data_IF_052990757846
#
_entry.id   IF_052990757846
#
_cell.length_a   1.000
_cell.length_b   1.000
_cell.length_c   1.000
_cell.angle_alpha   90.00
_cell.angle_beta   90.00
_cell.angle_gamma   90.00
#
_symmetry.space_group_name_H-M   'P 1'
#
loop_
_entity.id
_entity.type
_entity.pdbx_description
1 polymer ?
#
# COMPACT_ATOMS: atom_id res chain seq x y z
N UNK A 1 -25.82 -18.82 -6.57
CA UNK A 1 -24.52 -17.63 -6.45
C UNK A 1 -24.52 -16.91 -7.79
N UNK A 2 -24.50 -15.85 -7.72
CA UNK A 2 -24.97 -15.01 -9.20
C UNK A 2 -23.95 -15.07 -9.95
N UNK A 3 -23.39 -15.79 -11.33
CA UNK A 3 -22.01 -15.92 -11.98
C UNK A 3 -21.88 -13.91 -12.43
N UNK A 4 -23.00 -13.56 -12.54
CA UNK A 4 -22.80 -12.02 -13.40
C UNK A 4 -22.33 -11.54 -12.04
N UNK A 5 -22.30 -11.53 -10.57
CA UNK A 5 -21.92 -10.49 -9.72
C UNK A 5 -20.40 -10.65 -9.29
N UNK A 6 -20.36 -11.88 -9.41
CA UNK A 6 -18.49 -12.37 -9.57
C UNK A 6 -17.73 -11.43 -10.96
N UNK A 7 -18.62 -11.62 -12.28
CA UNK A 7 -17.75 -10.67 -13.36
C UNK A 7 -17.89 -9.04 -13.26
N UNK A 8 -18.91 -8.40 -12.74
CA UNK A 8 -19.11 -7.40 -12.53
C UNK A 8 -18.05 -6.68 -11.31
N UNK A 9 -17.96 -7.56 -10.12
CA UNK A 9 -16.80 -7.72 -9.22
C UNK A 9 -15.45 -7.21 -10.27
N UNK A 10 -14.97 -8.50 -10.63
CA UNK A 10 -13.41 -8.58 -11.88
C UNK A 10 -13.92 -7.19 -12.76
N UNK A 11 -14.89 -6.95 -13.19
CA UNK A 11 -14.37 -5.43 -14.46
C UNK A 11 -13.95 -4.37 -13.32
N UNK A 12 -14.19 -4.27 -12.26
CA UNK A 12 -13.70 -2.83 -11.19
C UNK A 12 -13.05 -3.46 -10.35
N UNK A 13 -12.30 -4.32 -10.15
CA UNK A 13 -11.38 -4.85 -9.70
C UNK A 13 -12.18 -5.02 -8.31
N UNK A 14 -12.74 -5.37 -7.68
CA UNK A 14 -14.04 -5.43 -6.43
C UNK A 14 -13.60 -7.01 -6.13
N UNK A 15 -13.25 -7.03 -4.42
CA UNK A 15 -13.04 -8.70 -4.42
C UNK A 15 -14.67 -9.24 -3.55
N UNK A 16 -14.58 -10.20 -3.48
CA UNK A 16 -16.28 -11.47 -2.60
C UNK A 16 -16.43 -10.31 -1.49
N UNK A 17 -15.77 -9.76 -0.98
CA UNK A 17 -15.46 -8.82 0.39
C UNK A 17 -16.35 -7.87 0.18
N UNK A 18 -15.95 -6.99 -0.85
CA UNK A 18 -16.40 -5.14 -1.02
C UNK A 18 -17.97 -5.38 -0.61
N UNK A 19 -18.85 -4.64 -0.09
CA UNK A 19 -19.97 -4.56 0.04
C UNK A 19 -20.74 -3.48 -1.01
N UNK A 20 -21.28 -4.26 -2.19
CA UNK A 20 -21.65 -3.20 -3.61
C UNK A 20 -22.46 -2.93 -2.97
N UNK A 21 -22.98 -2.95 -1.78
CA UNK A 21 -25.04 -2.90 -1.65
C UNK A 21 -24.91 -1.57 -1.72
N UNK A 22 -24.38 -0.68 -1.57
CA UNK A 22 -24.36 0.91 -1.78
C UNK A 22 -23.94 1.60 -3.16
N UNK A 23 -23.41 1.23 -3.98
CA UNK A 23 -23.11 1.78 -5.72
C UNK A 23 -24.33 1.41 -6.44
N UNK A 24 -25.21 2.25 -6.11
CA UNK A 24 -26.28 2.62 -7.18
C UNK A 24 -25.49 2.23 -8.86
N UNK A 25 -27.13 1.91 -9.62
CA UNK A 25 -26.45 1.84 -10.81
C UNK A 25 -26.13 3.42 -11.96
N UNK A 26 -26.52 4.48 -11.11
CA UNK A 26 -25.91 5.99 -11.54
C UNK A 26 -24.53 6.03 -11.12
N UNK A 27 -24.42 5.37 -10.50
CA UNK A 27 -22.60 5.63 -9.96
C UNK A 27 -21.80 5.22 -10.82
N UNK A 28 -22.40 3.89 -11.17
CA UNK A 28 -21.20 2.99 -12.36
C UNK A 28 -21.46 3.81 -13.37
N UNK A 29 -22.35 3.92 -14.12
CA UNK A 29 -22.87 4.22 -15.18
C UNK A 29 -22.14 6.12 -15.32
N UNK A 30 -21.81 6.45 -14.26
CA UNK A 30 -21.01 7.93 -14.11
C UNK A 30 -19.78 7.38 -14.41
N UNK A 31 -19.32 6.44 -13.20
CA UNK A 31 -18.02 6.22 -13.67
C UNK A 31 -17.58 5.20 -15.05
N UNK A 32 -18.57 4.57 -15.68
CA UNK A 32 -18.10 4.40 -17.47
C UNK A 32 -17.99 5.94 -18.14
N UNK A 33 -18.79 6.65 -18.02
CA UNK A 33 -18.61 7.94 -18.92
C UNK A 33 -17.28 8.56 -18.70
N UNK A 34 -17.22 8.58 -17.00
CA UNK A 34 -15.64 9.39 -16.80
C UNK A 34 -14.08 8.41 -17.53
N UNK A 35 -14.40 6.67 -17.30
CA UNK A 35 -13.33 5.84 -18.47
C UNK A 35 -13.65 6.21 -19.31
N UNK A 36 -14.70 6.02 -20.17
CA UNK A 36 -14.81 6.27 -21.82
C UNK A 36 -14.26 7.53 -22.35
N UNK A 37 -14.30 8.58 -21.16
CA UNK A 37 -13.59 10.42 -21.95
C UNK A 37 -12.64 10.03 -21.95
N UNK A 38 -11.39 9.26 -20.72
CA UNK A 38 -10.14 8.72 -20.00
C UNK A 38 -9.28 7.91 -21.30
N UNK A 39 -9.72 6.87 -21.16
CA UNK A 39 -9.31 5.85 -21.94
C UNK A 39 -9.04 6.19 -23.60
N UNK A 40 -7.83 5.79 -24.28
CA UNK A 40 -7.91 5.83 -25.69
C UNK A 40 -7.73 4.53 -26.04
N UNK A 41 -9.61 4.07 -26.67
CA UNK A 41 -9.45 2.94 -26.87
C UNK A 41 -9.09 3.00 -28.75
N UNK A 42 -8.88 1.49 -29.22
CA UNK A 42 -8.09 0.41 -28.33
C UNK A 42 -6.50 0.91 -27.83
N UNK A 43 -6.36 -0.16 -26.94
CA UNK A 43 -5.13 -0.40 -26.16
C UNK A 43 -4.90 -1.84 -25.84
N UNK A 44 -3.57 -1.76 -25.27
CA UNK A 44 -2.91 -3.25 -25.20
C UNK A 44 -3.16 -3.48 -23.51
N UNK A 45 -3.56 -4.78 -22.85
CA UNK A 45 -3.45 -4.79 -21.88
C UNK A 45 -2.95 -6.20 -21.62
N UNK A 46 -2.06 -6.11 -20.07
CA UNK A 46 -2.52 -7.54 -19.84
C UNK A 46 -3.76 -8.24 -18.66
N UNK A 47 -4.03 -9.16 -18.86
CA UNK A 47 -5.16 -10.23 -17.93
C UNK A 47 -4.61 -10.89 -17.34
N UNK A 48 -4.46 -11.50 -16.08
CA UNK A 48 -4.60 -12.43 -15.54
C UNK A 48 -5.75 -13.14 -15.10
N UNK A 49 -5.97 -14.36 -15.92
CA UNK A 49 -7.23 -15.65 -16.05
C UNK A 49 -7.43 -16.29 -13.71
N UNK A 50 -8.03 -15.79 -13.10
CA UNK A 50 -8.33 -16.38 -12.16
C UNK A 50 -8.48 -17.73 -12.16
N UNK A 51 -9.29 -18.29 -13.27
CA UNK A 51 -9.19 -20.01 -13.03
C UNK A 51 -8.57 -20.52 -13.73
N UNK A 52 -7.57 -21.24 -13.27
CA UNK A 52 -6.38 -22.14 -13.63
C UNK A 52 -5.60 -21.88 -12.88
N UNK A 53 -4.14 -22.50 -13.79
CA UNK A 53 -3.05 -22.49 -13.72
C UNK A 53 -2.94 -20.77 -14.37
N UNK A 54 -2.74 -19.77 -13.38
CA UNK A 54 -2.41 -18.55 -13.79
C UNK A 54 -1.23 -18.31 -14.85
N UNK A 55 -2.19 -17.78 -15.37
CA UNK A 55 -1.57 -17.15 -17.04
C UNK A 55 -2.38 -15.84 -17.16
N UNK A 56 -0.56 -15.23 -17.43
CA UNK A 56 -1.33 -13.41 -18.51
C UNK A 56 -0.90 -13.66 -19.55
N UNK A 57 -2.50 -13.31 -20.08
CA UNK A 57 -2.78 -12.98 -21.36
C UNK A 57 -3.02 -11.23 -21.83
N UNK A 58 -1.58 -11.20 -23.27
CA UNK A 58 -1.70 -9.76 -23.82
C UNK A 58 -3.07 -9.74 -24.52
N UNK A 59 -4.27 -9.01 -24.20
CA UNK A 59 -5.46 -8.42 -25.03
C UNK A 59 -5.47 -7.51 -25.37
N UNK A 60 -6.00 -6.90 -26.74
CA UNK A 60 -6.24 -5.79 -27.32
C UNK A 60 -8.18 -5.33 -26.99
N UNK A 61 -7.88 -4.44 -25.75
CA UNK A 61 -9.61 -3.58 -25.29
C UNK A 61 -9.84 -2.83 -26.46
N UNK A 62 -11.03 -2.90 -26.78
CA UNK A 62 -12.09 -2.22 -27.86
C UNK A 62 -12.73 -0.78 -27.17
N UNK A 63 -12.69 -1.30 -25.95
CA UNK A 63 -13.84 -0.53 -25.22
C UNK A 63 -14.77 -1.05 -23.88
N UNK A 64 -15.44 0.08 -23.39
CA UNK A 64 -15.79 -0.60 -22.08
C UNK A 64 -17.30 -1.35 -22.91
N UNK A 65 -18.19 -2.60 -21.66
CA UNK A 65 -19.25 -3.22 -22.01
C UNK A 65 -19.96 -2.17 -21.93
N UNK A 66 -21.32 -2.17 -22.52
CA UNK A 66 -22.23 -1.54 -22.12
C UNK A 66 -23.17 -2.30 -20.99
N UNK A 67 -23.25 -1.32 -19.94
CA UNK A 67 -24.06 -1.97 -18.54
C UNK A 67 -25.42 -2.27 -18.65
N UNK A 68 -26.12 -1.49 -19.90
CA UNK A 68 -27.87 -2.36 -19.99
C UNK A 68 -27.66 -3.42 -20.58
N UNK A 69 -26.97 -3.93 -21.38
CA UNK A 69 -27.24 -5.24 -21.76
C UNK A 69 -26.28 -6.22 -20.98
N UNK A 70 -25.52 -5.69 -19.98
CA UNK A 70 -24.99 -6.86 -18.44
C UNK A 70 -26.17 -6.99 -17.73
N UNK A 71 -27.08 -5.98 -17.28
CA UNK A 71 -27.82 -6.13 -16.41
C UNK A 71 -29.49 -6.69 -16.54
N UNK A 72 -29.53 -6.79 -18.19
CA UNK A 72 -31.24 -7.19 -18.85
C UNK A 72 -30.99 -8.76 -18.89
N UNK A 73 -29.71 -9.23 -18.49
CA UNK A 73 -29.40 -10.79 -18.81
C UNK A 73 -29.25 -11.20 -20.74
N UNK A 74 -29.31 -10.31 -21.24
CA UNK A 74 -29.69 -10.70 -22.82
C UNK A 74 -28.41 -11.04 -23.24
N UNK A 75 -28.16 -11.63 -23.48
CA UNK A 75 -27.18 -12.51 -24.17
C UNK A 75 -27.32 -13.98 -24.90
N UNK A 76 -27.62 -13.41 -26.44
CA UNK A 76 -27.19 -14.81 -27.06
C UNK A 76 -25.98 -15.26 -27.07
N UNK A 77 -25.24 -16.55 -26.81
CA UNK A 77 -24.47 -16.83 -26.41
C UNK A 77 -23.72 -17.45 -27.92
N UNK A 78 -22.54 -16.83 -28.24
CA UNK A 78 -21.72 -17.15 -29.32
C UNK A 78 -20.05 -17.39 -28.48
N UNK A 79 -19.81 -18.83 -28.35
CA UNK A 79 -18.78 -19.21 -28.09
C UNK A 79 -17.27 -17.95 -28.42
N UNK A 80 -16.51 -18.26 -27.81
CA UNK A 80 -15.15 -17.61 -27.63
C UNK A 80 -13.87 -17.89 -28.38
N UNK A 81 -14.18 -18.67 -29.41
CA UNK A 81 -12.89 -19.07 -30.14
C UNK A 81 -12.90 -19.10 -31.78
N UNK A 82 -14.06 -17.86 -32.22
CA UNK A 82 -14.57 -17.85 -33.50
C UNK A 82 -14.22 -16.36 -33.72
N UNK A 83 -13.36 -15.80 -32.78
CA UNK A 83 -12.35 -14.46 -33.46
C UNK A 83 -10.96 -15.03 -33.61
N UNK A 84 -10.06 -15.26 -34.71
CA UNK A 84 -9.17 -15.37 -35.49
C UNK A 84 -7.97 -14.81 -34.39
N UNK A 85 -7.18 -15.44 -33.86
CA UNK A 85 -5.90 -15.14 -32.91
C UNK A 85 -4.46 -15.31 -34.05
N UNK A 86 -4.04 -14.11 -34.43
CA UNK A 86 -2.58 -14.69 -34.50
C UNK A 86 -1.98 -14.54 -33.60
N UNK A 87 -0.99 -15.31 -33.27
CA UNK A 87 0.35 -15.15 -32.19
C UNK A 87 1.49 -14.87 -33.41
N UNK A 88 2.09 -13.96 -32.26
CA UNK A 88 3.61 -13.80 -32.56
C UNK A 88 4.44 -13.39 -31.05
N UNK A 89 5.48 -13.88 -31.08
CA UNK A 89 6.24 -13.99 -29.64
C UNK A 89 7.40 -12.90 -29.65
N UNK A 90 7.78 -12.82 -28.18
CA UNK A 90 9.12 -12.22 -27.50
C UNK A 90 9.41 -10.88 -27.62
N UNK A 91 9.93 -10.36 -26.68
CA UNK A 91 11.46 -9.91 -25.79
C UNK A 91 10.99 -9.57 -24.80
N UNK A 92 12.22 -9.61 -23.48
CA UNK A 92 12.00 -9.11 -22.43
C UNK A 92 13.56 -8.06 -22.59
N UNK A 93 12.97 -7.11 -21.35
CA UNK A 93 14.35 -6.51 -21.10
C UNK A 93 14.39 -6.17 -19.79
N UNK A 94 14.70 -6.45 -18.95
CA UNK A 94 15.48 -5.73 -17.26
C UNK A 94 17.16 -4.90 -17.74
N UNK A 95 17.08 -4.01 -16.69
CA UNK A 95 18.25 -3.88 -16.31
C UNK A 95 18.79 -2.28 -16.20
N UNK A 96 17.81 -1.47 -14.63
CA UNK A 96 18.47 0.06 -14.71
C UNK A 96 18.87 0.20 -12.73
N UNK A 97 20.12 -0.65 -12.71
CA UNK A 97 20.46 -0.14 -11.66
C UNK A 97 21.93 -1.01 -10.87
N UNK A 98 23.17 -0.45 -11.26
CA UNK A 98 24.44 -0.71 -10.77
C UNK A 98 24.84 0.43 -10.28
N UNK A 99 24.70 0.81 -9.24
CA UNK A 99 25.54 1.63 -8.24
C UNK A 99 26.60 0.97 -7.47
N UNK A 100 28.17 1.30 -7.46
CA UNK A 100 29.12 1.40 -7.18
C UNK A 100 28.91 1.67 -5.55
N UNK A 101 29.37 0.66 -5.03
CA UNK A 101 29.60 0.39 -3.18
C UNK A 101 30.86 1.22 -3.06
N UNK A 102 30.73 2.45 -2.13
CA UNK A 102 31.29 3.35 -1.73
C UNK A 102 31.78 3.13 0.25
N UNK A 103 32.83 2.91 0.86
CA UNK A 103 32.91 2.09 2.18
C UNK A 103 31.53 2.87 3.26
N UNK A 104 31.28 2.73 4.28
CA UNK A 104 30.64 3.16 5.27
C UNK A 104 31.92 3.16 6.17
N UNK A 105 31.45 4.43 6.77
CA UNK A 105 32.05 4.57 8.46
C UNK A 105 31.67 3.90 9.91
N UNK A 106 32.25 3.84 10.29
CA UNK A 106 31.66 3.02 11.67
C UNK A 106 31.06 4.20 12.99
N UNK A 107 29.83 4.09 12.59
CA UNK A 107 29.20 4.67 13.64
C UNK A 107 28.99 4.43 15.05
N UNK A 108 29.53 5.05 16.05
CA UNK A 108 29.59 4.09 17.69
C UNK A 108 28.35 4.26 18.32
N UNK A 109 28.13 2.88 18.91
CA UNK A 109 27.17 2.28 19.03
C UNK A 109 27.09 2.81 20.74
N UNK A 110 25.91 3.13 20.56
CA UNK A 110 25.29 3.66 22.29
C UNK A 110 24.47 2.58 22.89
N UNK A 111 23.90 1.86 24.13
CA UNK A 111 23.87 0.81 24.77
C UNK A 111 22.12 1.54 24.76
N UNK A 112 21.02 0.90 24.16
CA UNK A 112 19.87 0.51 25.05
C UNK A 112 19.44 -0.45 24.29
N UNK A 113 19.75 -2.02 25.30
CA UNK A 113 19.55 -3.15 25.67
C UNK A 113 19.62 -4.14 24.59
N UNK A 114 20.66 -4.10 23.62
CA UNK A 114 20.80 -5.11 22.64
C UNK A 114 20.24 -6.86 22.70
N UNK A 115 19.19 -7.17 23.66
CA UNK A 115 18.47 -8.21 23.68
C UNK A 115 17.79 -7.96 22.76
N UNK A 116 17.92 -9.08 21.42
CA UNK A 116 16.99 -9.69 20.31
C UNK A 116 15.69 -9.26 20.13
N UNK A 117 15.38 -7.82 20.26
CA UNK A 117 14.43 -7.41 19.68
C UNK A 117 14.41 -7.40 18.35
N UNK A 118 13.13 -8.08 17.43
CA UNK A 118 13.30 -7.57 16.17
C UNK A 118 13.50 -6.62 15.80
N UNK A 119 14.21 -5.44 15.01
CA UNK A 119 14.51 -4.29 14.72
C UNK A 119 13.65 -4.07 13.75
N UNK A 120 12.78 -2.83 13.09
CA UNK A 120 12.37 -2.16 12.07
C UNK A 120 12.94 -2.72 11.12
N UNK A 121 14.11 -2.49 10.71
CA UNK A 121 14.95 -3.31 9.88
C UNK A 121 15.14 -4.62 9.61
N UNK A 122 15.15 -5.38 10.63
CA UNK A 122 15.33 -7.22 10.37
C UNK A 122 13.34 -8.01 10.00
N UNK A 123 13.09 -6.76 9.96
CA UNK A 123 11.21 -7.17 9.76
C UNK A 123 10.81 -6.73 8.03
N UNK A 124 11.50 -5.69 7.61
CA UNK A 124 11.70 -5.03 6.04
C UNK A 124 13.02 -5.46 5.18
N UNK A 125 13.85 -6.06 6.06
CA UNK A 125 15.19 -6.73 5.14
C UNK A 125 15.99 -4.74 4.74
N UNK A 126 17.19 -5.25 5.16
CA UNK A 126 18.10 -4.75 4.75
C UNK A 126 18.35 -3.56 3.64
N UNK A 127 17.85 -4.05 2.60
CA UNK A 127 17.71 -3.29 1.59
C UNK A 127 16.55 -2.05 1.42
N UNK A 128 15.71 -2.84 1.97
CA UNK A 128 14.52 -1.36 1.90
C UNK A 128 14.51 -0.60 3.37
N UNK A 129 14.77 -1.14 4.43
CA UNK A 129 15.14 -0.35 5.67
C UNK A 129 15.75 1.36 5.23
N UNK A 130 17.69 1.09 4.31
CA UNK A 130 18.17 1.59 4.07
C UNK A 130 18.01 2.64 3.03
N UNK A 131 16.82 2.24 2.10
CA UNK A 131 15.79 3.09 1.18
C UNK A 131 15.38 4.25 2.01
N UNK A 132 14.58 3.38 3.11
CA UNK A 132 13.53 4.56 4.13
C UNK A 132 14.73 5.59 4.31
N UNK A 133 15.83 5.13 5.36
CA UNK A 133 16.88 5.76 6.13
C UNK A 133 17.37 7.29 4.85
N UNK A 134 17.44 6.46 3.54
CA UNK A 134 17.99 7.45 2.88
C UNK A 134 16.68 8.55 2.33
N UNK A 135 15.96 8.44 2.22
CA UNK A 135 14.82 9.11 1.97
C UNK A 135 14.57 9.84 2.63
N UNK A 136 14.44 9.91 3.82
CA UNK A 136 14.17 10.43 5.21
C UNK A 136 15.33 11.78 5.57
N UNK A 137 16.46 11.01 5.32
CA UNK A 137 17.53 11.94 4.90
C UNK A 137 17.36 13.14 4.28
N UNK A 138 17.21 13.26 2.77
CA UNK A 138 16.82 13.61 2.02
C UNK A 138 15.97 15.00 1.89
N UNK A 139 14.56 14.07 2.42
CA UNK A 139 13.24 14.77 2.19
C UNK A 139 12.58 15.20 3.47
N UNK A 140 13.06 15.22 5.01
CA UNK A 140 13.23 15.75 6.45
C UNK A 140 13.33 16.76 6.36
N UNK A 141 14.54 17.41 5.85
CA UNK A 141 15.22 18.25 6.10
C UNK A 141 14.17 19.56 5.75
N UNK A 142 13.76 19.63 4.58
CA UNK A 142 13.12 20.66 3.88
C UNK A 142 11.34 20.82 4.16
N UNK A 143 11.26 19.03 4.66
CA UNK A 143 9.83 18.46 4.23
C UNK A 143 8.50 19.33 5.70
N UNK A 144 7.22 19.28 5.28
CA UNK A 144 6.48 19.71 6.37
C UNK A 144 6.09 18.65 6.96
N UNK A 145 5.86 18.58 8.12
CA UNK A 145 5.11 17.36 8.59
C UNK A 145 3.66 16.92 7.84
N UNK A 146 3.18 17.55 8.00
CA UNK A 146 2.15 16.73 7.40
C UNK A 146 1.96 16.07 6.21
N UNK A 147 2.74 15.97 5.60
CA UNK A 147 3.24 15.45 3.90
C UNK A 147 4.33 14.31 4.68
N UNK A 148 5.33 14.75 5.66
CA UNK A 148 5.86 13.42 6.33
C UNK A 148 5.26 12.96 7.26
N UNK A 149 4.60 12.76 7.94
CA UNK A 149 4.10 11.90 8.73
C UNK A 149 3.08 10.76 7.92
N UNK A 150 2.04 10.91 7.12
CA UNK A 150 1.62 9.79 6.42
C UNK A 150 2.91 9.33 5.25
N UNK A 151 3.56 9.64 4.93
CA UNK A 151 4.71 8.67 4.22
C UNK A 151 5.33 8.04 5.01
N UNK A 152 5.91 8.12 6.61
CA UNK A 152 6.07 7.30 7.68
C UNK A 152 5.31 6.71 8.08
N UNK A 153 3.85 6.50 8.50
CA UNK A 153 2.79 5.96 8.61
C UNK A 153 2.36 4.44 7.72
N UNK A 154 2.79 5.15 6.31
CA UNK A 154 2.80 4.45 4.81
C UNK A 154 4.20 3.42 5.46
N UNK A 155 5.27 3.49 5.90
CA UNK A 155 5.94 2.60 6.18
C UNK A 155 6.17 1.90 7.05
N UNK A 156 5.19 2.29 7.91
CA UNK A 156 4.97 1.18 9.55
C UNK A 156 3.77 0.28 8.83
N UNK A 157 2.83 0.74 8.14
CA UNK A 157 1.97 -0.11 7.79
C UNK A 157 2.52 -1.27 6.84
N UNK A 158 3.26 -1.05 6.24
CA UNK A 158 4.35 -2.01 4.99
C UNK A 158 5.21 -2.91 5.97
N UNK A 159 5.83 -2.39 7.16
CA UNK A 159 6.28 -3.23 7.96
C UNK A 159 5.44 -4.46 9.03
N UNK A 160 3.99 -3.88 8.96
CA UNK A 160 3.26 -4.23 9.71
C UNK A 160 2.82 -5.66 8.95
N UNK A 161 2.27 -5.34 7.91
CA UNK A 161 2.25 -6.00 6.74
C UNK A 161 3.02 -7.43 6.49
N UNK A 162 4.20 -6.58 6.15
CA UNK A 162 5.37 -7.55 6.02
C UNK A 162 6.01 -8.50 7.74
N UNK A 163 5.43 -8.05 8.79
CA UNK A 163 5.41 -8.69 10.15
C UNK A 163 4.72 -9.66 10.23
N UNK A 164 3.43 -9.26 9.42
CA UNK A 164 2.13 -10.35 9.46
C UNK A 164 2.40 -11.44 8.64
N UNK A 165 2.85 -11.12 7.69
CA UNK A 165 3.11 -12.65 6.36
C UNK A 165 4.16 -13.47 6.98
N UNK A 166 4.97 -13.09 7.82
CA UNK A 166 6.29 -13.83 8.44
C UNK A 166 6.42 -14.51 9.68
N UNK A 167 5.88 -14.04 10.47
CA UNK A 167 5.29 -14.26 12.09
C UNK A 167 4.23 -15.06 12.41
N UNK A 168 3.12 -14.40 11.51
CA UNK A 168 1.50 -14.60 11.61
C UNK A 168 1.41 -13.66 13.00
N UNK A 169 0.63 -14.33 13.83
CA UNK A 169 0.28 -13.67 15.28
C UNK A 169 1.49 -14.00 16.52
N UNK A 170 2.28 -14.38 16.24
CA UNK A 170 3.10 -14.61 17.40
C UNK A 170 4.02 -13.85 17.13
N UNK A 171 3.86 -12.57 17.91
CA UNK A 171 5.23 -11.87 18.12
C UNK A 171 6.11 -11.82 19.63
N UNK A 172 6.86 -11.92 19.59
CA UNK A 172 7.41 -12.20 21.01
C UNK A 172 7.37 -10.80 21.81
N UNK A 173 6.62 -10.90 22.94
CA UNK A 173 6.64 -9.05 23.48
C UNK A 173 7.78 -8.15 23.67
N UNK A 174 7.72 -7.11 23.63
CA UNK A 174 8.84 -6.60 23.65
C UNK A 174 9.50 -6.05 22.40
N UNK A 175 9.21 -6.96 21.12
CA UNK A 175 9.46 -6.64 19.85
C UNK A 175 9.07 -5.84 19.16
N UNK A 176 9.50 -4.87 18.21
CA UNK A 176 9.31 -3.87 17.16
C UNK A 176 7.87 -4.77 16.83
N UNK A 177 7.77 -6.08 16.42
CA UNK A 177 6.93 -6.97 15.46
C UNK A 177 6.10 -6.87 16.23
N UNK A 178 5.58 -7.00 17.65
CA UNK A 178 4.92 -6.86 18.73
C UNK A 178 3.95 -5.28 18.87
N UNK A 179 5.59 -4.48 19.02
CA UNK A 179 4.48 -3.38 18.94
C UNK A 179 3.65 -2.75 17.94
N UNK A 180 4.03 -3.20 16.90
CA UNK A 180 3.57 -3.18 15.05
C UNK A 180 1.70 -3.30 15.74
N UNK A 181 1.98 -5.00 15.99
CA UNK A 181 0.77 -5.70 16.28
C UNK A 181 -0.08 -5.41 17.65
N UNK A 182 1.13 -4.47 18.33
CA UNK A 182 -0.53 -4.12 19.99
C UNK A 182 -0.95 -2.99 19.34
N UNK A 183 -0.27 -2.30 18.84
CA UNK A 183 -0.88 -0.65 17.66
C UNK A 183 -2.03 -0.90 17.38
N UNK A 184 -2.77 -2.35 16.51
CA UNK A 184 -3.84 -2.13 15.58
C UNK A 184 -4.84 -2.53 16.60
N UNK A 185 -5.93 -0.97 16.68
CA UNK A 185 -6.45 -0.86 17.68
C UNK A 185 -6.89 -0.32 19.01
N UNK A 186 -5.31 -0.15 19.19
CA UNK A 186 -4.51 0.78 20.49
C UNK A 186 -5.80 2.49 20.04
N UNK A 187 -5.32 2.75 21.39
CA UNK A 187 -5.75 4.31 21.88
C UNK A 187 -5.11 5.20 21.21
N UNK A 188 -4.78 6.60 20.82
CA UNK A 188 -3.92 7.14 20.62
C UNK A 188 -2.60 7.06 21.49
N UNK A 189 -3.12 7.30 23.05
CA UNK A 189 -2.10 7.53 23.92
C UNK A 189 -1.15 5.64 23.60
N UNK A 190 -1.64 5.05 24.45
CA UNK A 190 -1.24 3.25 24.45
C UNK A 190 -0.29 3.30 22.66
N UNK A 191 -1.15 3.27 21.83
CA UNK A 191 -0.26 3.15 20.54
C UNK A 191 0.67 4.24 19.97
N UNK A 192 0.66 5.66 20.87
CA UNK A 192 1.82 6.35 21.02
C UNK A 192 3.40 5.66 21.90
N UNK A 193 2.72 5.33 23.24
CA UNK A 193 3.61 4.92 24.10
C UNK A 193 4.74 3.86 23.36
N UNK A 194 3.98 3.12 22.69
CA UNK A 194 4.14 1.52 22.13
C UNK A 194 5.25 1.86 20.90
N UNK A 195 5.14 2.91 19.65
CA UNK A 195 5.41 3.30 18.78
C UNK A 195 6.49 4.46 18.64
N UNK A 196 6.58 5.29 19.52
CA UNK A 196 7.21 6.44 19.58
C UNK A 196 8.51 6.21 19.97
N UNK A 197 9.32 4.98 20.41
CA UNK A 197 10.32 4.60 20.67
C UNK A 197 10.86 3.81 18.80
N UNK A 198 9.98 3.38 18.34
CA UNK A 198 10.49 2.67 17.11
C UNK A 198 10.52 3.67 16.01
N UNK A 199 9.52 5.20 15.69
CA UNK A 199 9.95 5.86 15.15
C UNK A 199 10.96 6.66 15.14
N UNK A 200 11.31 7.34 16.29
CA UNK A 200 12.44 8.14 16.98
C UNK A 200 13.37 7.51 16.47
N UNK A 201 13.59 6.37 16.88
CA UNK A 201 14.69 5.20 16.14
C UNK A 201 15.00 5.81 14.50
N UNK A 202 13.81 4.99 14.13
CA UNK A 202 13.97 5.44 12.36
C UNK A 202 14.75 6.68 12.01
N UNK A 203 13.59 7.86 12.48
CA UNK A 203 14.57 9.24 12.29
C UNK A 203 15.96 9.31 12.74
N UNK A 204 16.15 8.63 13.99
CA UNK A 204 17.32 8.74 14.48
C UNK A 204 18.31 8.43 13.77
N UNK A 205 18.26 7.32 12.89
CA UNK A 205 18.76 6.45 12.24
C UNK A 205 19.07 7.05 10.65
N UNK A 206 18.16 8.11 10.34
CA UNK A 206 17.86 9.00 9.18
C UNK A 206 18.87 10.32 9.37
N UNK A 207 19.36 10.97 10.87
CA UNK A 207 20.25 11.72 11.23
C UNK A 207 19.09 13.21 11.31
N UNK A 208 18.07 12.84 11.31
CA UNK A 208 16.82 13.59 11.55
C UNK A 208 16.27 13.99 13.05
N UNK A 209 15.78 15.34 12.88
CA UNK A 209 15.16 15.69 14.61
C UNK A 209 14.10 15.61 13.94
N UNK A 210 13.54 14.61 14.90
CA UNK A 210 12.18 14.82 14.83
C UNK A 210 10.96 15.89 15.56
N UNK A 211 11.65 15.96 16.92
CA UNK A 211 10.86 17.77 17.17
C UNK A 211 11.44 19.01 16.22
N UNK A 212 10.40 19.66 16.39
CA UNK A 212 10.37 20.95 16.09
C UNK A 212 9.75 22.10 16.65
N UNK A 213 9.65 23.56 16.01
CA UNK A 213 9.36 24.29 16.59
C UNK A 213 8.67 25.33 15.62
N UNK A 214 6.98 25.72 15.60
CA UNK A 214 7.00 26.83 14.59
C UNK A 214 6.94 28.23 14.66
N UNK A 215 6.69 28.89 13.61
CA UNK A 215 6.93 30.37 13.92
C UNK A 215 6.49 30.77 15.43
N UNK A 216 4.99 30.31 15.83
CA UNK A 216 4.71 30.59 17.04
C UNK A 216 5.51 30.05 18.17
N UNK A 217 6.50 29.68 17.87
CA UNK A 217 6.80 28.62 19.45
C UNK A 217 6.14 27.83 20.16
N UNK A 218 5.19 27.20 18.99
CA UNK A 218 4.38 25.87 19.85
C UNK A 218 5.44 24.67 18.99
N UNK A 219 5.56 23.78 19.91
CA UNK A 219 6.22 22.84 19.97
C UNK A 219 5.63 21.45 18.92
N UNK A 220 5.86 20.71 18.16
CA UNK A 220 5.54 20.10 17.26
C UNK A 220 6.38 18.60 16.84
N UNK A 221 5.48 17.57 17.05
CA UNK A 221 6.58 15.79 16.51
C UNK A 221 6.61 15.49 15.28
N UNK A 222 7.41 14.80 14.21
CA UNK A 222 7.09 14.47 13.20
C UNK A 222 6.57 13.27 13.23
N UNK A 223 7.52 12.29 14.27
CA UNK A 223 7.23 11.05 15.46
C UNK A 223 5.84 10.69 15.90
N UNK A 224 5.48 11.80 16.24
CA UNK A 224 3.98 12.01 16.90
C UNK A 224 3.29 11.66 16.08
N UNK A 225 2.98 12.60 14.99
CA UNK A 225 1.87 13.15 13.71
C UNK A 225 1.96 11.65 13.09
N UNK A 226 3.46 11.26 12.86
CA UNK A 226 3.32 10.03 11.82
C UNK A 226 2.51 8.70 12.57
N UNK A 227 3.00 8.78 13.83
CA UNK A 227 1.55 7.64 14.47
C UNK A 227 0.35 7.76 15.04
N UNK A 228 0.33 9.63 14.65
CA UNK A 228 -1.50 9.77 14.48
C UNK A 228 -1.89 9.13 13.04
N UNK A 229 -1.31 9.31 11.98
CA UNK A 229 -1.86 8.76 11.06
C UNK A 229 -1.68 7.16 10.53
N UNK A 230 -0.83 6.49 11.69
CA UNK A 230 -0.88 5.33 11.45
C UNK A 230 -2.02 4.83 12.09
N UNK A 231 -2.18 4.95 13.41
CA UNK A 231 -3.58 4.42 13.99
C UNK A 231 -4.43 4.90 13.60
N UNK A 232 -4.80 5.95 12.83
CA UNK A 232 -6.25 6.46 11.99
C UNK A 232 -6.11 6.00 10.69
N UNK A 233 -5.14 5.02 10.18
CA UNK A 233 -4.74 4.71 8.86
C UNK A 233 -6.29 4.15 8.19
N UNK A 234 -7.02 3.33 9.02
CA UNK A 234 -8.21 3.08 8.45
C UNK A 234 -9.61 3.43 8.97
N UNK A 235 -9.24 5.44 9.73
CA UNK A 235 -10.26 5.23 10.10
C UNK A 235 -10.74 6.79 8.98
N UNK A 236 -11.53 6.45 8.77
CA UNK A 236 -12.66 7.08 7.69
C UNK A 236 -12.97 8.56 8.49
N UNK A 237 -12.72 9.87 8.04
CA UNK A 237 -13.42 10.79 9.04
C UNK A 237 -15.00 11.16 8.65
N UNK A 238 -15.47 10.17 7.37
CA UNK A 238 -17.31 10.06 7.60
C UNK A 238 -17.72 8.80 7.94
N UNK A 239 -16.85 7.58 8.26
CA UNK A 239 -17.35 6.75 9.49
C UNK A 239 -18.28 7.02 10.59
N UNK A 240 -17.82 7.72 11.31
CA UNK A 240 -18.12 8.39 12.73
C UNK A 240 -19.66 9.02 13.01
N UNK A 241 -20.27 9.35 11.69
CA UNK A 241 -21.70 9.71 11.31
C UNK A 241 -22.65 8.95 11.66
N UNK A 242 -22.56 7.78 11.76
CA UNK A 242 -23.46 6.63 11.69
C UNK A 242 -23.27 5.40 12.98
#
# INVERSE_FOLDING_TARGET
MDFEKERTMGVFGLSLGDKISEVGLESLKTYQRYLETRLSFPFMAEFDREIGPRKSVRIRVHGLEDMENVWEGKRQCVPPWQKSVFLTDREQTSSWWRTTAHGSPSIGRNNMTEGSGESLRAIVGERVYLVWVDMLHCLVPDGRTHRLAPMIAAMLQYASRINLEKCGKKAERGTVANALYCSEGASYEEGRDILLPVVERLLKDSRVRYKRTNSRGEDYSIAEEAIGEYLNWYNMPWEEYY
#
